data_IF_469990469274
#
_entry.id   IF_469990469274
#
_cell.length_a   1.000
_cell.length_b   1.000
_cell.length_c   1.000
_cell.angle_alpha   90.00
_cell.angle_beta   90.00
_cell.angle_gamma   90.00
#
_symmetry.space_group_name_H-M   'P 1'
#
loop_
_entity.id
_entity.type
_entity.pdbx_description
1 polymer ?
#
# COMPACT_ATOMS: atom_id res chain seq x y z
N UNK A 1 -14.19 9.31 -7.73
CA UNK A 1 -13.43 8.46 -9.03
C UNK A 1 -14.28 7.45 -9.64
N UNK A 2 -14.67 7.12 -10.40
CA UNK A 2 -15.31 6.45 -10.61
C UNK A 2 -15.14 4.80 -10.43
N UNK A 3 -15.49 3.48 -10.57
CA UNK A 3 -15.31 2.44 -10.50
C UNK A 3 -13.74 1.79 -11.22
N UNK A 4 -14.42 2.83 -12.77
CA UNK A 4 -13.39 1.84 -13.91
C UNK A 4 -12.00 2.39 -13.66
N UNK A 5 -12.06 3.84 -13.43
CA UNK A 5 -10.63 4.55 -12.98
C UNK A 5 -9.59 3.85 -11.58
N UNK A 6 -10.52 2.71 -10.58
CA UNK A 6 -9.61 2.16 -9.70
C UNK A 6 -9.23 1.09 -10.49
N UNK A 7 -9.79 0.59 -11.35
CA UNK A 7 -9.17 -1.29 -12.04
C UNK A 7 -8.36 -0.38 -12.89
N UNK A 8 -8.62 0.50 -13.44
CA UNK A 8 -7.72 0.73 -14.66
C UNK A 8 -6.25 1.23 -13.74
N UNK A 9 -6.39 2.10 -12.62
CA UNK A 9 -5.07 2.10 -12.02
C UNK A 9 -4.10 1.51 -10.97
N UNK A 10 -5.21 0.24 -10.68
CA UNK A 10 -4.93 -1.74 -10.04
C UNK A 10 -3.73 -1.87 -11.51
N UNK A 11 -4.54 -1.90 -12.51
CA UNK A 11 -3.63 -2.32 -13.97
C UNK A 11 -2.80 -1.84 -14.01
N UNK A 12 -2.12 -0.73 -14.16
CA UNK A 12 -1.25 0.22 -14.20
C UNK A 12 -0.20 0.02 -12.92
N UNK A 13 -0.57 -0.01 -11.81
CA UNK A 13 0.34 -0.70 -10.82
C UNK A 13 0.62 -2.04 -10.73
N UNK A 14 -0.15 -3.21 -11.66
CA UNK A 14 0.80 -3.92 -12.14
C UNK A 14 1.68 -3.86 -12.61
N UNK A 15 1.82 -3.21 -14.16
CA UNK A 15 2.67 -3.18 -14.87
C UNK A 15 3.95 -2.22 -14.32
N UNK A 16 3.54 -1.10 -13.75
CA UNK A 16 4.41 -0.63 -13.42
C UNK A 16 5.23 -1.50 -12.23
N UNK A 17 4.95 -2.76 -11.05
CA UNK A 17 5.73 -3.23 -10.35
C UNK A 17 6.47 -4.70 -10.99
N UNK A 18 5.68 -5.09 -12.56
CA UNK A 18 6.47 -6.06 -13.59
C UNK A 18 7.39 -5.16 -14.06
N UNK A 19 7.49 -3.95 -14.55
CA UNK A 19 9.03 -3.20 -14.88
C UNK A 19 10.18 -2.97 -13.95
N UNK A 20 9.47 -2.70 -12.56
CA UNK A 20 10.42 -2.89 -11.53
C UNK A 20 11.67 -4.00 -10.80
N UNK A 21 10.38 -5.52 -11.36
CA UNK A 21 10.66 -6.73 -11.01
C UNK A 21 11.93 -7.11 -12.42
N UNK A 22 11.64 -6.71 -13.16
CA UNK A 22 12.44 -6.81 -14.50
C UNK A 22 13.81 -5.64 -14.92
N UNK A 23 13.39 -4.47 -14.13
CA UNK A 23 14.98 -3.95 -13.99
C UNK A 23 15.54 -4.27 -12.43
N UNK A 24 15.39 -5.27 -11.96
CA UNK A 24 15.94 -5.45 -10.44
C UNK A 24 15.85 -4.45 -9.70
N UNK A 25 15.33 -3.47 -9.83
CA UNK A 25 15.03 -2.13 -8.82
C UNK A 25 14.15 -2.61 -7.73
N UNK A 26 12.91 -3.41 -8.08
CA UNK A 26 12.24 -3.91 -6.91
C UNK A 26 12.57 -3.92 -5.54
N UNK A 27 13.71 -4.09 -5.19
CA UNK A 27 14.19 -4.36 -3.69
C UNK A 27 14.25 -3.07 -2.89
N UNK A 28 15.18 -2.05 -4.04
CA UNK A 28 15.25 -0.37 -3.37
C UNK A 28 13.76 0.26 -3.47
N UNK A 29 12.50 -0.42 -4.07
CA UNK A 29 11.40 0.16 -4.60
C UNK A 29 10.39 0.76 -3.26
N UNK A 30 9.72 1.37 -3.16
CA UNK A 30 8.80 1.98 -2.18
C UNK A 30 7.35 0.82 -2.78
N UNK A 31 6.50 -0.18 -1.68
CA UNK A 31 5.41 -0.81 -2.59
C UNK A 31 4.63 -0.29 -2.84
N UNK A 32 4.30 -0.35 -4.37
CA UNK A 32 3.80 1.08 -5.00
C UNK A 32 1.78 0.42 -4.83
N UNK A 33 1.45 -0.74 -4.40
CA UNK A 33 0.51 -1.70 -4.21
C UNK A 33 -0.11 -0.34 -2.69
N UNK A 34 0.71 -0.41 -1.90
CA UNK A 34 0.94 0.33 -0.24
C UNK A 34 0.67 1.90 -0.66
N UNK A 35 1.46 2.58 -1.48
CA UNK A 35 1.31 3.71 -1.84
C UNK A 35 0.50 4.14 -2.29
N UNK A 36 -0.19 3.70 -3.52
CA UNK A 36 -2.12 3.91 -4.59
C UNK A 36 -2.73 3.90 -3.31
N UNK A 37 -2.57 2.88 -2.19
CA UNK A 37 -3.79 2.52 -1.12
C UNK A 37 -3.80 4.29 -0.34
N UNK A 38 -2.09 4.43 -0.13
CA UNK A 38 -2.44 5.44 1.06
C UNK A 38 -2.59 7.45 -0.60
N UNK A 39 -2.70 7.25 -1.58
CA UNK A 39 -3.14 8.41 -2.30
C UNK A 39 -4.80 7.64 -2.18
N UNK A 40 -5.65 6.64 -2.53
CA UNK A 40 -6.70 6.48 -2.39
C UNK A 40 -7.71 7.08 -1.12
N UNK A 41 -6.74 6.94 0.32
CA UNK A 41 -7.60 7.10 1.61
C UNK A 41 -7.05 8.41 1.95
N UNK A 42 -6.45 9.52 0.65
CA UNK A 42 -6.24 10.71 0.82
C UNK A 42 -6.74 11.64 -0.04
N UNK A 43 -7.31 11.33 -1.27
CA UNK A 43 -7.59 11.87 -2.60
C UNK A 43 -9.27 12.11 -2.75
N UNK A 44 -9.86 10.41 -2.19
CA UNK A 44 -11.17 9.72 -2.52
C UNK A 44 -11.48 10.08 -1.25
N UNK A 45 -13.17 10.75 -1.47
CA UNK A 45 -14.04 11.29 -1.04
C UNK A 45 -14.57 10.04 -0.40
N UNK A 46 -14.82 8.90 -1.01
CA UNK A 46 -15.15 7.75 -0.25
C UNK A 46 -14.44 6.67 -0.46
N UNK A 47 -13.91 6.01 0.66
CA UNK A 47 -12.92 4.96 0.65
C UNK A 47 -13.94 3.56 0.08
N UNK A 48 -13.22 2.93 -1.11
CA UNK A 48 -13.86 1.85 -1.39
C UNK A 48 -14.20 0.58 -0.33
N UNK A 49 -15.41 -0.54 -0.09
CA UNK A 49 -15.42 -1.45 0.34
C UNK A 49 -14.21 -2.40 0.61
N UNK A 50 -14.19 -3.07 1.13
CA UNK A 50 -13.26 -4.19 1.85
C UNK A 50 -13.64 -5.04 0.87
N UNK A 51 -14.15 -5.55 0.35
CA UNK A 51 -14.20 -6.54 -0.86
C UNK A 51 -12.89 -5.98 -1.87
N UNK A 52 -13.30 -4.73 -2.17
CA UNK A 52 -12.23 -4.25 -3.37
C UNK A 52 -10.84 -3.99 -3.03
N UNK A 53 -10.94 -4.40 -1.22
CA UNK A 53 -9.07 -4.34 -1.03
C UNK A 53 -8.85 -6.14 -1.00
N UNK A 54 -9.85 -6.44 -0.59
CA UNK A 54 -9.64 -8.73 -0.95
C UNK A 54 -9.33 -8.56 -2.20
N UNK A 55 -9.74 -8.18 -2.89
CA UNK A 55 -9.80 -8.09 -4.77
C UNK A 55 -8.63 -7.84 -5.16
N UNK A 56 -7.85 -6.67 -4.84
CA UNK A 56 -6.95 -6.02 -4.91
C UNK A 56 -5.72 -6.63 -4.70
N UNK A 57 -5.73 -7.30 -3.46
CA UNK A 57 -4.81 -8.36 -2.74
C UNK A 57 -4.69 -9.97 -3.58
N UNK A 58 -5.96 -10.06 -3.70
CA UNK A 58 -5.69 -11.50 -4.54
C UNK A 58 -5.06 -11.35 -5.90
N UNK A 59 -5.59 -10.11 -6.90
CA UNK A 59 -5.12 -9.41 -8.19
C UNK A 59 -3.21 -9.68 -7.92
N UNK A 60 -2.96 -8.62 -7.10
CA UNK A 60 -1.38 -8.58 -6.69
C UNK A 60 -0.76 -10.15 -6.50
N UNK A 61 -1.59 -10.79 -6.12
CA UNK A 61 -0.96 -12.31 -5.65
C UNK A 61 -1.00 -13.17 -6.34
N UNK A 62 -1.92 -13.04 -7.53
CA UNK A 62 -2.27 -13.55 -9.26
C UNK A 62 -0.63 -13.08 -9.68
N UNK A 63 -0.28 -12.50 -9.37
CA UNK A 63 1.05 -11.87 -10.34
C UNK A 63 2.26 -11.84 -9.76
N UNK A 64 2.55 -11.85 -8.72
CA UNK A 64 3.17 -11.12 -7.90
C UNK A 64 3.88 -12.30 -7.09
N UNK A 65 3.22 -13.51 -6.49
CA UNK A 65 3.06 -14.13 -5.27
C UNK A 65 3.50 -16.00 -5.83
N UNK A 66 4.03 -16.81 -5.53
CA UNK A 66 3.93 -18.25 -5.78
C UNK A 66 2.67 -18.47 -4.87
N UNK A 67 2.27 -18.16 -3.58
CA UNK A 67 1.47 -18.13 -2.90
C UNK A 67 0.32 -17.51 -2.64
N UNK A 68 -0.90 -17.59 -3.43
CA UNK A 68 -1.96 -16.43 -3.44
C UNK A 68 -2.60 -16.30 -1.73
N UNK A 69 -1.44 -15.20 -0.79
CA UNK A 69 -1.56 -15.06 0.60
C UNK A 69 -1.28 -13.53 0.71
N UNK A 70 0.01 -13.58 0.73
CA UNK A 70 0.70 -12.22 0.88
C UNK A 70 -0.04 -10.72 1.10
N UNK A 71 -0.32 -10.63 -0.20
CA UNK A 71 -0.87 -8.90 -0.08
C UNK A 71 -2.62 -9.60 -0.17
N UNK A 72 -3.30 -10.59 -0.27
CA UNK A 72 -4.43 -10.59 0.11
C UNK A 72 -5.12 -10.40 1.82
N UNK A 73 -4.20 -11.34 2.54
CA UNK A 73 -4.20 -10.78 3.71
C UNK A 73 -4.03 -9.61 4.52
N UNK A 74 -2.43 -8.81 3.76
CA UNK A 74 -2.20 -7.90 4.05
C UNK A 74 -3.20 -6.64 3.75
N UNK A 75 -4.14 -6.70 2.50
CA UNK A 75 -4.98 -6.08 1.66
C UNK A 75 -6.15 -6.00 2.90
N UNK A 76 -6.52 -7.60 3.10
CA UNK A 76 -7.81 -7.54 3.68
C UNK A 76 -7.93 -6.82 5.06
N UNK A 77 -6.65 -6.75 5.71
CA UNK A 77 -6.74 -6.24 7.13
C UNK A 77 -6.27 -4.62 7.30
N UNK A 78 -5.76 -4.21 6.20
CA UNK A 78 -6.01 -3.07 5.41
C UNK A 78 -7.33 -2.18 5.47
N UNK A 79 -8.24 -2.78 4.26
CA UNK A 79 -9.58 -2.45 3.95
C UNK A 79 -9.96 -2.92 5.19
N UNK A 80 -10.32 -3.52 6.37
CA UNK A 80 -10.86 -4.01 7.54
C UNK A 80 -10.92 -2.84 8.71
N UNK A 81 -9.63 -2.11 8.51
CA UNK A 81 -8.76 -1.50 9.24
C UNK A 81 -9.45 -0.02 8.88
N UNK A 82 -9.66 0.52 7.79
CA UNK A 82 -10.46 1.56 6.88
C UNK A 82 -11.71 1.92 7.04
N UNK A 83 -12.27 0.67 6.98
CA UNK A 83 -14.02 0.76 6.52
C UNK A 83 -14.56 0.59 8.05
N UNK A 84 -13.78 0.20 8.84
CA UNK A 84 -14.10 0.42 10.76
C UNK A 84 -14.01 0.96 11.88
N UNK A 85 -12.85 1.84 10.97
CA UNK A 85 -11.95 2.70 12.13
C UNK A 85 -13.07 3.98 12.75
N UNK A 86 -13.60 4.30 13.56
CA UNK A 86 -14.47 5.36 14.42
C UNK A 86 -13.61 6.92 14.36
N UNK A 87 -12.24 7.03 13.30
CA UNK A 87 -11.39 7.84 13.62
C UNK A 87 -10.89 7.59 11.49
N UNK A 88 -11.34 8.56 10.86
CA UNK A 88 -10.74 8.84 9.42
C UNK A 88 -9.29 8.35 9.74
N UNK A 89 -8.63 7.95 8.63
CA UNK A 89 -7.30 8.06 8.45
C UNK A 89 -6.29 9.03 8.86
N UNK A 90 -6.77 9.88 8.05
CA UNK A 90 -6.43 11.63 7.91
C UNK A 90 -6.48 12.72 9.17
N UNK A 91 -7.31 12.05 10.61
CA UNK A 91 -7.27 12.29 11.52
C UNK A 91 -6.44 12.29 12.33
N UNK A 92 -5.86 10.96 12.50
CA UNK A 92 -4.77 10.36 13.60
C UNK A 92 -3.47 11.13 13.14
N UNK A 93 -2.99 11.47 14.30
CA UNK A 93 -1.71 11.90 14.72
C UNK A 93 -0.72 11.02 13.27
N UNK A 94 0.21 12.39 12.50
CA UNK A 94 1.30 11.76 11.94
C UNK A 94 2.15 10.35 12.06
N UNK A 95 2.21 10.67 13.37
CA UNK A 95 2.81 9.67 14.14
C UNK A 95 2.53 8.11 14.30
N UNK A 96 1.36 8.37 14.74
CA UNK A 96 0.31 6.84 14.42
C UNK A 96 0.51 6.31 12.86
N UNK A 97 0.28 7.08 12.41
CA UNK A 97 0.11 7.06 10.70
C UNK A 97 1.67 5.96 10.19
N UNK A 98 2.66 7.20 10.55
CA UNK A 98 3.83 5.89 10.15
C UNK A 98 4.15 5.01 11.00
N UNK A 99 3.73 4.95 11.89
CA UNK A 99 3.91 3.99 12.66
C UNK A 99 2.91 2.59 12.48
N UNK A 100 1.61 2.87 11.74
CA UNK A 100 1.03 2.34 11.08
C UNK A 100 1.03 1.52 9.78
N UNK A 101 1.90 2.46 9.06
CA UNK A 101 2.63 2.09 7.65
C UNK A 101 3.61 1.36 7.71
N UNK A 102 4.85 1.68 8.59
CA UNK A 102 5.85 0.43 9.19
C UNK A 102 5.76 -0.78 9.59
N UNK A 103 4.56 -0.44 10.27
CA UNK A 103 4.25 -2.34 11.02
C UNK A 103 3.23 -2.92 9.57
N UNK A 104 2.38 -2.41 8.98
CA UNK A 104 1.84 -3.40 7.48
C UNK A 104 2.91 -3.17 6.70
N UNK A 105 3.75 -2.33 6.31
CA UNK A 105 5.01 -2.47 5.22
C UNK A 105 6.21 -3.44 5.98
N UNK A 106 6.19 -3.65 7.28
CA UNK A 106 7.00 -4.79 7.61
C UNK A 106 6.75 -6.54 7.47
N UNK A 107 5.12 -6.45 8.21
CA UNK A 107 4.45 -7.58 7.94
C UNK A 107 4.05 -7.81 6.39
N UNK A 108 4.14 -7.20 5.76
CA UNK A 108 4.07 -7.68 4.41
C UNK A 108 5.19 -8.45 4.06
N UNK A 109 6.52 -7.69 3.88
CA UNK A 109 7.58 -7.79 3.56
C UNK A 109 7.98 -9.09 4.01
N UNK A 110 7.58 -9.75 5.24
CA UNK A 110 7.72 -10.83 6.45
C UNK A 110 7.22 -12.23 5.25
N UNK A 111 5.82 -11.50 5.24
CA UNK A 111 4.92 -12.80 4.24
C UNK A 111 5.60 -12.80 3.21
N UNK A 112 5.89 -12.21 2.30
CA UNK A 112 6.26 -12.14 0.75
C UNK A 112 7.57 -12.99 0.88
N UNK A 113 8.67 -13.09 1.83
CA UNK A 113 10.04 -13.84 2.25
C UNK A 113 9.72 -15.04 2.26
N UNK A 114 8.39 -15.58 3.40
CA UNK A 114 7.94 -17.00 4.15
C UNK A 114 7.74 -17.16 2.56
N UNK A 115 7.25 -16.64 1.61
CA UNK A 115 6.36 -17.10 0.40
C UNK A 115 7.14 -17.27 -1.03
N UNK A 116 8.04 -16.53 -1.13
CA UNK A 116 8.60 -16.19 -2.43
C UNK A 116 10.06 -16.30 -2.84
N UNK A 117 10.94 -16.51 -3.46
CA UNK A 117 11.89 -16.15 -4.03
C UNK A 117 12.42 -15.66 -5.13
N UNK A 118 11.69 -14.52 -5.11
CA UNK A 118 11.87 -14.08 -6.85
C UNK A 118 12.80 -13.10 -6.96
N UNK A 119 13.23 -12.50 -6.30
CA UNK A 119 13.96 -11.09 -6.20
C UNK A 119 15.45 -11.00 -5.82
N UNK A 120 16.07 -10.78 -6.04
CA UNK A 120 17.68 -10.43 -5.99
C UNK A 120 17.40 -9.37 -4.30
N UNK A 121 18.21 -9.18 -3.52
CA UNK A 121 18.47 -7.97 -2.72
C UNK A 121 16.92 -7.50 -1.81
N UNK A 122 16.09 -8.92 -1.55
CA UNK A 122 14.66 -9.14 -0.42
C UNK A 122 15.63 -8.63 1.01
N UNK A 123 16.13 -9.31 1.53
CA UNK A 123 16.80 -8.83 2.74
C UNK A 123 16.88 -7.26 3.25
N UNK A 124 16.99 -6.34 2.28
CA UNK A 124 17.46 -5.23 2.30
C UNK A 124 16.04 -4.17 1.77
N UNK A 125 14.97 -5.15 1.39
CA UNK A 125 13.64 -4.21 1.22
C UNK A 125 13.23 -4.28 2.34
N UNK A 126 12.99 -5.74 3.51
CA UNK A 126 12.73 -5.05 4.81
C UNK A 126 12.74 -3.90 5.42
N UNK A 127 13.74 -3.33 5.42
CA UNK A 127 14.50 -2.16 6.11
C UNK A 127 14.10 -1.19 4.74
N UNK A 128 14.42 -0.90 3.69
CA UNK A 128 14.04 0.40 2.74
C UNK A 128 12.39 0.65 2.69
N UNK A 129 11.75 -0.51 2.04
CA UNK A 129 10.32 -0.59 1.73
C UNK A 129 9.66 0.55 2.83
N UNK A 130 9.71 0.06 4.05
CA UNK A 130 9.27 0.86 5.11
C UNK A 130 9.46 2.17 5.41
N UNK A 131 10.33 2.21 4.80
CA UNK A 131 11.15 4.03 4.91
C UNK A 131 10.46 4.89 3.91
N UNK A 132 10.69 4.10 2.59
CA UNK A 132 9.75 4.46 1.43
C UNK A 132 8.98 4.91 1.79
N UNK A 133 8.05 3.86 1.79
CA UNK A 133 6.54 4.41 2.20
C UNK A 133 5.92 5.15 3.41
N UNK A 134 6.72 5.12 4.41
CA UNK A 134 6.65 6.41 5.47
C UNK A 134 7.54 7.77 4.72
N UNK A 135 8.64 7.89 3.95
CA UNK A 135 8.82 8.95 3.37
C UNK A 135 7.68 9.77 2.26
N UNK A 136 7.18 8.42 1.04
CA UNK A 136 6.06 8.89 0.62
C UNK A 136 5.05 9.67 1.58
N UNK A 137 4.58 8.77 2.48
CA UNK A 137 3.24 9.49 2.93
C UNK A 137 3.37 10.07 3.75
N UNK A 138 4.98 11.42 4.59
CA UNK A 138 4.97 11.93 5.05
C UNK A 138 5.10 13.37 3.89
N UNK A 139 5.86 13.08 2.45
CA UNK A 139 5.77 14.31 1.33
C UNK A 139 4.12 14.42 1.53
N UNK A 140 3.14 13.14 1.17
CA UNK A 140 1.85 13.33 1.22
C UNK A 140 0.80 14.27 2.08
N UNK A 141 1.08 13.77 3.55
CA UNK A 141 0.71 14.93 4.36
C UNK A 141 1.20 16.04 4.44
N UNK A 142 2.32 16.43 4.10
CA UNK A 142 2.68 17.96 4.03
C UNK A 142 2.21 18.56 3.44
N UNK A 143 2.09 17.91 2.08
CA UNK A 143 1.23 18.81 0.95
C UNK A 143 0.02 19.14 1.24
N UNK A 144 -1.16 17.59 1.92
CA UNK A 144 -2.16 18.15 2.07
C UNK A 144 -2.75 18.76 3.35
N UNK A 145 -2.01 19.01 4.34
CA UNK A 145 -1.83 19.39 5.59
C UNK A 145 -2.76 20.48 5.90
N UNK A 146 -2.61 21.55 4.61
CA UNK A 146 -2.93 23.23 4.92
C UNK A 146 -4.89 23.35 4.19
N UNK A 147 -4.96 22.39 3.58
CA UNK A 147 -6.16 21.70 2.70
C UNK A 147 -7.17 21.23 3.73
N UNK A 148 -6.67 20.22 5.00
CA UNK A 148 -7.06 19.40 5.90
C UNK A 148 -7.27 20.53 7.31
N UNK A 149 -6.23 21.09 7.39
CA UNK A 149 -6.27 22.18 8.96
C UNK A 149 -7.25 23.02 8.46
N UNK A 150 -7.75 23.46 7.30
CA UNK A 150 -8.98 24.15 7.41
C UNK A 150 -10.24 23.55 7.52
N UNK A 151 -10.56 22.36 7.18
CA UNK A 151 -11.92 21.63 7.67
C UNK A 151 -12.18 21.17 8.90
N UNK A 152 -11.15 21.44 10.30
CA UNK A 152 -11.00 21.02 11.51
C UNK A 152 -11.71 22.67 11.83
#
# INVERSE_FOLDING_TARGET
MSEVLRYLSLGLMVILNQILLATDTWAISPDIFLVHTLFFTTFVKKIPNIYFFIFKGFVIDLFFSNISMPYTISYTLIGLYLNFSNLKWIQRSLLEQIILITLVSLFLNILLFSTNDFASGMGVRIFINPLLNSIIWSAIFINQRQKWLKNI
#
